data_IF_833609028099
#
_entry.id   IF_833609028099
#
_cell.length_a   1.000
_cell.length_b   1.000
_cell.length_c   1.000
_cell.angle_alpha   90.00
_cell.angle_beta   90.00
_cell.angle_gamma   90.00
#
_symmetry.space_group_name_H-M   'P 1'
#
loop_
_entity.id
_entity.type
_entity.pdbx_description
1 polymer ?
#
# COMPACT_ATOMS: atom_id res chain seq x y z
N UNK A 1 51.53 -31.43 -46.90
CA UNK A 1 50.60 -30.30 -46.22
C UNK A 1 49.29 -29.82 -46.22
N UNK A 2 48.50 -29.93 -44.96
CA UNK A 2 47.04 -29.43 -45.18
C UNK A 2 46.49 -29.28 -43.68
N UNK A 3 47.00 -28.31 -43.42
CA UNK A 3 46.44 -27.58 -41.58
C UNK A 3 44.80 -27.96 -41.59
N UNK A 4 44.21 -28.66 -40.99
CA UNK A 4 42.82 -28.54 -40.94
C UNK A 4 42.72 -27.31 -39.67
N UNK A 5 41.98 -26.42 -39.77
CA UNK A 5 41.27 -25.42 -39.54
C UNK A 5 40.55 -25.76 -38.30
N UNK A 6 40.37 -25.25 -37.35
CA UNK A 6 39.60 -25.03 -36.02
C UNK A 6 38.20 -24.76 -36.46
N UNK A 7 37.28 -24.98 -36.56
CA UNK A 7 35.81 -24.77 -36.17
C UNK A 7 35.22 -25.08 -34.54
N UNK A 8 35.31 -24.61 -33.78
CA UNK A 8 35.18 -24.65 -32.39
C UNK A 8 33.41 -23.83 -32.39
N UNK A 9 32.10 -25.05 -32.69
CA UNK A 9 31.34 -24.56 -32.79
C UNK A 9 31.18 -23.51 -31.00
N UNK A 10 30.96 -22.27 -31.46
CA UNK A 10 30.39 -21.86 -29.98
C UNK A 10 28.88 -21.76 -30.04
N UNK A 11 28.66 -22.69 -28.58
CA UNK A 11 27.53 -22.73 -28.19
C UNK A 11 26.66 -21.88 -27.78
N UNK A 12 25.90 -21.20 -28.14
CA UNK A 12 24.79 -19.88 -28.28
C UNK A 12 24.54 -20.22 -26.76
N UNK A 13 24.84 -19.98 -26.16
CA UNK A 13 24.09 -19.51 -24.57
C UNK A 13 22.86 -18.32 -24.74
N UNK A 14 22.23 -18.85 -25.22
CA UNK A 14 20.86 -18.13 -25.17
C UNK A 14 20.63 -17.36 -23.54
N UNK A 15 21.27 -15.90 -22.97
CA UNK A 15 20.62 -15.76 -21.71
C UNK A 15 19.25 -16.11 -21.06
N UNK A 16 18.64 -16.44 -20.55
CA UNK A 16 17.66 -16.76 -20.16
C UNK A 16 17.06 -15.36 -20.20
N UNK A 17 15.89 -15.18 -20.79
CA UNK A 17 15.49 -13.90 -20.66
C UNK A 17 14.91 -13.72 -19.27
N UNK A 18 15.37 -12.63 -18.53
CA UNK A 18 14.83 -12.53 -17.49
C UNK A 18 13.04 -13.05 -17.44
N UNK A 19 12.73 -13.52 -16.92
CA UNK A 19 10.94 -13.47 -16.48
C UNK A 19 11.02 -12.48 -16.03
N UNK A 20 9.81 -11.45 -16.79
CA UNK A 20 9.24 -10.19 -15.64
C UNK A 20 8.82 -10.68 -14.94
N UNK A 21 9.45 -10.67 -13.35
CA UNK A 21 9.41 -11.20 -12.88
C UNK A 21 7.45 -9.99 -12.24
N UNK A 22 6.53 -11.42 -12.13
CA UNK A 22 4.88 -10.82 -11.95
C UNK A 22 5.31 -9.80 -10.27
N UNK A 23 5.49 -8.57 -10.79
CA UNK A 23 5.68 -7.80 -9.55
C UNK A 23 4.29 -8.01 -8.74
N UNK A 24 3.96 -8.89 -7.49
CA UNK A 24 3.33 -9.00 -6.61
C UNK A 24 2.61 -7.62 -6.40
N UNK A 25 1.37 -7.00 -6.45
CA UNK A 25 0.57 -5.69 -5.67
C UNK A 25 1.33 -5.44 -4.35
N UNK A 26 2.06 -4.55 -4.22
CA UNK A 26 2.71 -3.69 -3.04
C UNK A 26 1.96 -2.78 -2.67
N UNK A 27 1.49 -2.66 -1.33
CA UNK A 27 1.14 -1.63 -0.79
C UNK A 27 2.33 -0.53 -0.34
N UNK A 28 1.91 0.29 -0.45
CA UNK A 28 2.98 1.29 -0.47
C UNK A 28 2.72 2.59 0.39
N UNK A 29 3.38 3.22 1.20
CA UNK A 29 2.79 4.59 2.16
C UNK A 29 4.06 5.68 1.39
N UNK A 30 3.41 6.44 1.14
CA UNK A 30 3.93 8.65 1.11
C UNK A 30 4.98 7.80 3.08
N UNK A 31 6.17 9.08 2.57
CA UNK A 31 6.48 9.63 4.09
C UNK A 31 5.57 10.38 4.93
N UNK A 32 4.39 10.95 4.49
CA UNK A 32 3.87 11.19 5.51
C UNK A 32 2.82 10.42 5.72
N UNK A 33 2.29 9.42 5.06
CA UNK A 33 1.22 8.52 5.39
C UNK A 33 1.92 7.55 6.75
N UNK A 34 3.22 6.97 6.43
CA UNK A 34 4.08 6.21 7.01
C UNK A 34 4.51 7.24 8.54
N UNK A 35 4.60 8.30 8.31
CA UNK A 35 5.08 9.07 9.93
C UNK A 35 3.68 9.10 10.78
N UNK A 36 2.66 8.87 10.19
CA UNK A 36 1.53 9.39 11.16
C UNK A 36 0.95 8.40 11.45
N UNK A 37 1.02 7.20 10.29
CA UNK A 37 1.28 4.85 11.37
C UNK A 37 2.22 5.14 12.80
N UNK A 38 3.60 5.59 12.59
CA UNK A 38 4.32 5.53 12.94
C UNK A 38 3.85 6.44 14.35
N UNK A 39 3.59 7.28 14.50
CA UNK A 39 3.05 8.29 15.58
C UNK A 39 2.11 7.49 16.40
N UNK A 40 0.86 7.02 15.46
CA UNK A 40 -0.41 6.68 15.81
C UNK A 40 0.00 5.46 16.63
N UNK A 41 1.19 4.25 16.37
CA UNK A 41 1.59 3.12 17.32
C UNK A 41 1.92 3.56 18.37
N UNK A 42 2.86 4.78 18.49
CA UNK A 42 3.59 4.95 19.64
C UNK A 42 2.76 6.23 20.58
N UNK A 43 1.18 6.92 20.17
CA UNK A 43 0.67 7.67 21.05
C UNK A 43 0.32 6.97 22.28
N UNK A 44 -0.08 6.02 22.39
CA UNK A 44 -0.32 5.22 23.75
C UNK A 44 -1.08 3.74 23.80
N UNK A 45 -1.15 3.02 24.97
CA UNK A 45 -1.16 1.73 25.03
C UNK A 45 -2.64 1.05 24.55
N UNK A 46 -2.98 1.99 23.48
CA UNK A 46 -3.97 1.20 23.09
C UNK A 46 -4.40 0.97 21.07
N UNK A 47 -5.24 0.49 20.89
CA UNK A 47 -5.31 -0.21 19.19
C UNK A 47 -6.23 1.19 18.82
N UNK A 48 -5.27 1.97 17.92
CA UNK A 48 -6.21 2.90 16.43
C UNK A 48 -6.01 2.89 15.93
N UNK A 49 -7.07 2.91 14.87
CA UNK A 49 -7.63 2.39 13.55
C UNK A 49 -8.08 3.59 12.68
N UNK A 50 -7.94 3.61 11.64
CA UNK A 50 -7.80 4.41 10.70
C UNK A 50 -7.93 3.99 9.16
N UNK A 51 -8.53 5.33 8.49
CA UNK A 51 -8.84 4.60 6.87
C UNK A 51 -7.45 5.42 5.83
N UNK A 52 -7.17 4.31 5.04
CA UNK A 52 -5.66 5.03 4.12
C UNK A 52 -6.45 5.87 2.74
N UNK A 53 -6.18 6.68 2.72
CA UNK A 53 -6.12 7.68 1.74
C UNK A 53 -5.27 7.54 0.49
N UNK A 54 -5.85 6.87 -0.56
CA UNK A 54 -5.13 6.48 -1.46
C UNK A 54 -5.18 8.05 -3.07
N UNK A 55 -3.71 7.03 -3.52
CA UNK A 55 -4.10 7.89 -4.70
C UNK A 55 -5.11 7.57 -5.88
N UNK A 56 -5.47 8.26 -6.96
CA UNK A 56 -6.85 8.21 -7.86
C UNK A 56 -6.28 7.81 -8.99
N UNK A 57 -4.90 8.00 -9.04
CA UNK A 57 -3.81 6.66 -10.42
C UNK A 57 -3.37 5.45 -9.39
N UNK A 58 -3.02 5.25 -8.89
CA UNK A 58 -2.80 4.23 -7.86
C UNK A 58 -3.81 3.77 -6.71
N UNK A 59 -4.02 2.89 -6.48
CA UNK A 59 -4.99 2.53 -5.36
C UNK A 59 -4.32 1.84 -4.03
N UNK A 60 -3.52 1.27 -4.76
CA UNK A 60 -1.82 0.97 -3.63
C UNK A 60 -1.03 2.00 -2.96
N UNK A 61 -0.86 2.72 -3.85
CA UNK A 61 -0.72 4.17 -3.06
C UNK A 61 -0.79 4.90 -2.05
N UNK A 62 -0.61 4.53 -0.66
CA UNK A 62 -1.87 4.99 0.87
C UNK A 62 -0.60 6.55 1.07
N UNK A 63 -1.32 7.89 0.31
CA UNK A 63 -0.96 9.18 0.76
C UNK A 63 -1.44 9.74 2.21
N UNK A 64 -2.11 9.64 2.99
CA UNK A 64 -2.38 10.01 4.05
C UNK A 64 -3.24 9.24 4.90
N UNK A 65 -3.74 9.11 5.60
CA UNK A 65 -4.27 8.63 7.14
C UNK A 65 -5.03 9.43 7.41
N UNK A 66 -6.41 9.17 8.31
CA UNK A 66 -7.66 9.58 9.06
C UNK A 66 -8.21 8.64 9.21
N UNK A 67 -8.31 9.31 10.85
CA UNK A 67 -9.10 8.67 12.40
C UNK A 67 -10.26 8.80 11.70
N UNK A 68 -11.45 8.35 12.29
CA UNK A 68 -12.88 8.93 12.72
C UNK A 68 -12.57 8.58 13.94
N UNK A 69 -14.07 9.21 14.72
CA UNK A 69 -14.40 8.85 16.17
C UNK A 69 -14.57 7.47 16.22
N UNK A 70 -14.08 7.24 17.56
CA UNK A 70 -14.04 5.60 17.80
C UNK A 70 -13.64 5.20 19.47
N UNK A 71 -13.99 4.02 19.75
CA UNK A 71 -13.55 3.57 20.81
C UNK A 71 -12.36 2.73 20.89
N UNK A 72 -11.26 3.05 21.45
CA UNK A 72 -9.91 2.47 21.45
C UNK A 72 -9.78 1.49 23.09
N UNK A 73 -8.90 0.25 23.07
CA UNK A 73 -8.90 -0.53 23.73
C UNK A 73 -7.58 -1.22 23.80
N UNK A 74 -6.97 -2.00 25.02
CA UNK A 74 -5.35 -2.83 24.58
C UNK A 74 -5.72 -3.71 23.47
N UNK A 75 -7.03 -4.37 23.25
CA UNK A 75 -6.89 -5.37 22.47
C UNK A 75 -8.22 -4.89 21.44
N UNK A 76 -8.91 -3.92 20.91
CA UNK A 76 -10.42 -3.34 20.42
C UNK A 76 -9.92 -2.31 20.12
N UNK A 77 -10.45 -1.64 18.78
CA UNK A 77 -11.21 -0.59 18.10
C UNK A 77 -12.41 -1.12 17.95
N UNK A 78 -13.03 -0.18 17.49
CA UNK A 78 -14.46 0.33 17.28
C UNK A 78 -14.46 1.51 16.53
N UNK A 79 -15.30 1.41 15.43
CA UNK A 79 -15.56 2.87 15.25
C UNK A 79 -16.60 3.48 15.06
N UNK A 80 -17.47 4.63 15.38
CA UNK A 80 -18.52 5.43 15.88
C UNK A 80 -19.09 5.25 14.33
N UNK A 81 -20.11 4.82 13.95
CA UNK A 81 -20.76 4.62 12.74
C UNK A 81 -21.34 5.64 12.26
N UNK A 82 -21.50 6.85 13.10
CA UNK A 82 -22.25 8.21 12.99
C UNK A 82 -20.69 8.95 12.11
N UNK A 83 -19.66 9.10 12.91
CA UNK A 83 -18.36 9.60 12.84
C UNK A 83 -17.48 8.95 11.32
N UNK A 84 -18.20 7.32 10.99
CA UNK A 84 -17.43 6.72 9.70
C UNK A 84 -18.80 7.22 8.57
N UNK A 85 -20.00 7.56 8.85
CA UNK A 85 -21.25 8.21 7.76
C UNK A 85 -20.55 9.53 7.52
N UNK A 86 -19.94 10.40 8.28
CA UNK A 86 -19.36 11.53 8.14
C UNK A 86 -18.50 11.98 7.42
N UNK A 87 -17.52 10.55 7.54
CA UNK A 87 -16.24 11.24 7.10
C UNK A 87 -16.48 10.40 5.42
N UNK A 88 -17.30 9.52 5.51
CA UNK A 88 -17.76 9.00 3.92
C UNK A 88 -18.01 10.20 2.66
N UNK A 89 -19.08 11.20 3.84
CA UNK A 89 -20.10 12.35 3.10
C UNK A 89 -18.81 13.35 2.58
N UNK A 90 -18.15 13.64 3.76
CA UNK A 90 -16.72 14.59 3.70
C UNK A 90 -16.15 14.48 2.67
N UNK A 91 -15.31 12.70 2.30
CA UNK A 91 -14.57 12.47 1.42
C UNK A 91 -14.87 12.57 -0.06
N UNK A 92 -16.67 12.16 0.01
CA UNK A 92 -17.30 12.55 -1.64
C UNK A 92 -17.37 13.91 -1.66
N UNK A 93 -17.76 15.01 -0.59
CA UNK A 93 -18.09 16.41 -1.14
C UNK A 93 -16.30 16.95 -1.25
N UNK A 94 -14.94 16.21 -0.83
CA UNK A 94 -13.32 16.58 -1.53
C UNK A 94 -13.41 16.20 -2.70
N UNK A 95 -14.63 15.45 -3.63
CA UNK A 95 -14.41 14.89 -4.46
C UNK A 95 -13.25 13.58 -4.83
N UNK A 96 -13.24 12.85 -3.55
CA UNK A 96 -12.56 11.80 -3.66
C UNK A 96 -14.05 10.26 -4.08
N UNK A 97 -13.65 9.26 -4.84
CA UNK A 97 -14.29 8.19 -4.94
C UNK A 97 -13.75 7.10 -3.54
N UNK A 98 -15.02 6.27 -3.03
CA UNK A 98 -14.90 5.58 -2.18
C UNK A 98 -14.22 4.66 -2.06
N UNK A 99 -13.42 4.27 -3.76
CA UNK A 99 -12.06 3.12 -3.32
C UNK A 99 -10.79 3.62 -3.10
N UNK A 100 -10.68 5.33 -2.91
CA UNK A 100 -9.53 5.84 -2.54
C UNK A 100 -9.48 5.98 -1.24
N UNK A 101 -10.65 6.18 -0.33
CA UNK A 101 -10.52 6.04 1.33
C UNK A 101 -11.57 5.10 2.04
N UNK A 102 -12.06 4.07 1.34
CA UNK A 102 -12.90 3.11 1.90
C UNK A 102 -12.34 1.98 1.69
N UNK A 103 -11.07 1.85 1.10
CA UNK A 103 -10.62 0.45 0.59
C UNK A 103 -9.67 0.47 1.66
N UNK A 104 -9.15 0.47 1.99
CA UNK A 104 -7.80 0.24 3.34
C UNK A 104 -7.92 1.21 4.96
N UNK A 105 -8.16 -0.51 5.56
CA UNK A 105 -8.41 0.32 6.35
C UNK A 105 -7.04 -0.46 7.63
N UNK A 106 -6.52 0.13 8.94
CA UNK A 106 -5.09 0.38 9.31
C UNK A 106 -5.92 0.18 10.61
N UNK A 107 -5.08 -0.48 11.68
CA UNK A 107 -5.23 -0.70 13.19
C UNK A 107 -3.79 -0.56 13.56
N UNK A 108 -3.63 -0.33 14.22
CA UNK A 108 -2.49 -0.52 15.99
C UNK A 108 -2.32 -1.90 16.30
#
# INVERSE_FOLDING_TARGET
MRKKNSKKLRKNYRKPRSQQQTRLPQLRFSPTAWAKLLYLRDYGDTEVGGFGITSDEDLLLVQDLQLVEQTCSLAHVAFDDEAVANFFDDQVDAGLRPEQFGRIWIHT
#
